data_IF_452072722522
#
_entry.id   IF_452072722522
#
_cell.length_a   1.000
_cell.length_b   1.000
_cell.length_c   1.000
_cell.angle_alpha   90.00
_cell.angle_beta   90.00
_cell.angle_gamma   90.00
#
_symmetry.space_group_name_H-M   'P 1'
#
loop_
_entity.id
_entity.type
_entity.pdbx_description
1 polymer ?
#
# COMPACT_ATOMS: atom_id res chain seq x y z
N UNK A 1 36.81 -23.57 13.82
CA UNK A 1 35.83 -23.69 14.48
C UNK A 1 35.03 -22.54 13.55
N UNK A 2 34.28 -23.03 12.85
CA UNK A 2 33.73 -22.06 11.89
C UNK A 2 32.09 -22.00 12.66
N UNK A 3 31.74 -20.61 13.53
CA UNK A 3 30.43 -20.29 14.32
C UNK A 3 29.22 -20.58 13.33
N UNK A 4 27.93 -21.09 13.07
CA UNK A 4 26.90 -21.20 12.78
C UNK A 4 26.48 -20.23 12.97
N UNK A 5 26.25 -19.13 12.73
CA UNK A 5 25.07 -18.12 12.92
C UNK A 5 23.75 -18.69 12.81
N UNK A 6 22.82 -18.99 13.57
CA UNK A 6 21.80 -19.44 13.11
C UNK A 6 20.66 -18.11 13.06
N UNK A 7 20.97 -17.79 11.66
CA UNK A 7 19.78 -16.59 11.32
C UNK A 7 18.52 -17.19 11.01
N UNK A 8 17.75 -16.71 12.82
CA UNK A 8 16.35 -17.12 13.09
C UNK A 8 15.34 -16.45 11.98
N UNK A 9 14.60 -16.76 10.96
CA UNK A 9 13.88 -16.25 9.98
C UNK A 9 12.90 -16.40 11.07
N UNK A 10 12.02 -14.97 11.44
CA UNK A 10 11.07 -14.57 12.05
C UNK A 10 10.29 -14.79 10.46
N UNK A 11 8.93 -15.93 11.19
CA UNK A 11 8.02 -15.86 9.88
C UNK A 11 7.30 -14.85 9.95
N UNK A 12 7.08 -14.40 9.03
CA UNK A 12 6.15 -12.90 8.88
C UNK A 12 4.74 -12.89 8.23
N UNK A 13 3.91 -13.01 9.01
CA UNK A 13 2.86 -13.19 9.04
C UNK A 13 1.63 -11.86 8.31
N UNK A 14 1.06 -12.20 7.45
CA UNK A 14 0.58 -11.18 6.56
C UNK A 14 -1.28 -11.18 6.71
N UNK A 15 -1.45 -10.89 7.28
CA UNK A 15 -3.43 -10.21 7.37
C UNK A 15 -4.39 -9.31 6.10
N UNK A 16 -4.79 -10.11 5.74
CA UNK A 16 -5.95 -9.36 4.44
C UNK A 16 -6.58 -8.14 4.92
N UNK A 17 -6.29 -6.68 4.52
CA UNK A 17 -7.37 -5.47 4.92
C UNK A 17 -7.26 -5.24 4.17
N UNK A 18 -8.86 -4.39 4.34
CA UNK A 18 -9.80 -3.57 3.38
C UNK A 18 -9.15 -2.45 3.80
N UNK A 19 -9.17 -1.48 2.97
CA UNK A 19 -8.39 -0.15 2.95
C UNK A 19 -8.87 0.95 2.08
N UNK A 20 -9.16 2.16 2.62
CA UNK A 20 -9.46 3.47 2.08
C UNK A 20 -8.40 4.24 0.79
N UNK A 21 -8.54 4.20 -0.32
CA UNK A 21 -8.04 4.20 -1.29
C UNK A 21 -8.62 5.47 -2.32
N UNK A 22 -7.47 6.12 -2.90
CA UNK A 22 -7.49 7.12 -4.39
C UNK A 22 -7.34 6.21 -5.49
N UNK A 23 -8.21 6.37 -6.37
CA UNK A 23 -7.42 5.65 -7.54
C UNK A 23 -7.62 6.34 -8.68
N UNK A 24 -6.85 5.82 -9.55
CA UNK A 24 -6.96 6.83 -10.62
C UNK A 24 -7.42 6.33 -12.02
N UNK A 25 -8.73 7.03 -12.68
CA UNK A 25 -9.11 6.47 -13.50
C UNK A 25 -8.74 6.26 -14.66
N UNK A 26 -7.30 7.18 -15.14
CA UNK A 26 -6.77 7.63 -15.96
C UNK A 26 -5.42 6.29 -16.38
N UNK A 27 -5.20 6.19 -15.19
CA UNK A 27 -3.69 5.08 -14.94
C UNK A 27 -4.00 3.66 -13.85
N UNK A 28 -2.98 3.16 -13.49
CA UNK A 28 -2.91 2.40 -13.00
C UNK A 28 -2.16 2.65 -11.24
N UNK A 29 -2.23 3.87 -10.98
CA UNK A 29 -2.35 4.45 -9.87
C UNK A 29 -2.97 4.79 -9.03
N UNK A 30 -2.71 4.17 -7.54
CA UNK A 30 -3.30 4.59 -6.57
C UNK A 30 -2.69 4.95 -5.36
N UNK A 31 -3.58 5.50 -4.28
CA UNK A 31 -2.31 5.48 -3.02
C UNK A 31 -3.66 5.29 -2.13
N UNK A 32 -3.03 5.00 -0.46
CA UNK A 32 -4.16 4.96 0.48
C UNK A 32 -4.75 6.24 0.95
N UNK A 33 -5.76 6.58 0.95
CA UNK A 33 -6.31 7.73 1.71
C UNK A 33 -5.91 8.39 3.04
N UNK A 34 -5.38 7.19 3.66
CA UNK A 34 -4.90 7.20 5.18
C UNK A 34 -3.44 8.28 4.81
N UNK A 35 -3.03 8.58 3.93
CA UNK A 35 -1.26 8.60 3.32
C UNK A 35 -1.80 9.95 2.63
N UNK A 36 -2.90 10.05 2.25
CA UNK A 36 -3.29 11.58 1.44
C UNK A 36 -3.81 12.53 2.57
N UNK A 37 -2.49 13.75 2.23
CA UNK A 37 -2.74 15.03 3.14
C UNK A 37 -4.04 16.14 2.52
N UNK A 38 -4.42 15.63 0.87
CA UNK A 38 -5.21 16.36 -0.07
C UNK A 38 -6.67 15.42 -0.09
N UNK A 39 -7.98 16.40 -0.03
CA UNK A 39 -9.37 15.75 0.46
C UNK A 39 -9.28 15.21 -1.52
N UNK A 40 -8.21 15.84 -2.30
CA UNK A 40 -8.57 15.76 -3.83
C UNK A 40 -7.38 15.86 -4.56
N UNK A 41 -6.82 14.63 -4.09
CA UNK A 41 -5.71 14.29 -4.65
C UNK A 41 -5.17 14.10 -6.10
N UNK A 42 -4.33 14.96 -7.04
CA UNK A 42 -3.99 14.87 -8.25
C UNK A 42 -3.18 13.74 -8.66
N UNK A 43 -3.09 12.51 -9.65
CA UNK A 43 -2.23 11.70 -9.55
C UNK A 43 -0.97 12.16 -10.13
N UNK A 44 0.49 11.89 -9.43
CA UNK A 44 1.70 12.18 -9.75
C UNK A 44 1.97 11.59 -11.00
N UNK A 45 1.06 10.70 -11.53
CA UNK A 45 1.96 9.68 -12.67
C UNK A 45 1.09 10.60 -14.21
N UNK A 46 -0.06 11.24 -14.23
CA UNK A 46 -0.72 11.57 -14.86
C UNK A 46 -1.39 12.81 -14.96
N UNK A 47 -1.26 13.37 -13.52
CA UNK A 47 -2.14 14.88 -13.19
C UNK A 47 -3.64 14.51 -13.49
N UNK A 48 -4.10 13.24 -13.27
CA UNK A 48 -5.56 13.10 -13.42
C UNK A 48 -5.80 13.38 -12.04
N UNK A 49 -7.24 14.37 -11.42
CA UNK A 49 -8.60 13.54 -10.65
C UNK A 49 -8.10 12.04 -10.42
N UNK A 50 -7.89 12.04 -8.58
CA UNK A 50 -8.16 11.24 -8.51
C UNK A 50 -9.57 10.97 -7.47
N UNK A 51 -10.10 9.10 -7.71
CA UNK A 51 -11.65 8.68 -7.09
C UNK A 51 -11.54 8.22 -5.96
N UNK A 52 -12.63 8.28 -5.18
CA UNK A 52 -12.51 7.94 -3.88
C UNK A 52 -12.83 5.80 -4.16
N UNK A 53 -12.28 5.23 -3.93
CA UNK A 53 -12.59 3.67 -3.85
C UNK A 53 -12.41 2.90 -2.16
N UNK A 54 -11.74 1.40 -2.45
CA UNK A 54 -11.41 0.54 -1.37
C UNK A 54 -10.46 -0.46 -2.14
N UNK A 55 -9.26 -1.26 -1.30
CA UNK A 55 -8.88 -1.66 -2.25
C UNK A 55 -8.78 -3.24 -0.54
N UNK A 56 -8.24 -4.36 -1.29
CA UNK A 56 -7.84 -5.16 -0.01
C UNK A 56 -6.35 -5.20 -0.05
N UNK A 57 -5.13 -4.91 1.00
CA UNK A 57 -3.95 -5.11 0.58
C UNK A 57 -3.55 -6.08 1.74
N UNK A 58 -2.75 -6.73 1.65
CA UNK A 58 -1.66 -7.33 2.77
C UNK A 58 -0.84 -6.99 3.57
N UNK A 59 -1.59 -6.82 4.51
CA UNK A 59 -0.79 -5.80 5.58
C UNK A 59 0.25 -6.80 6.61
N UNK A 60 1.33 -6.48 6.85
CA UNK A 60 1.97 -7.47 7.95
C UNK A 60 1.46 -7.02 9.42
N UNK A 61 1.76 -8.18 10.19
CA UNK A 61 1.12 -8.34 11.63
C UNK A 61 2.27 -8.89 12.41
#
# INVERSE_FOLDING_TARGET
MFFKKDVQREEKTYEFKEVQVWQCPNCIGWMQKEFSVSENPTCPFCSSNMLSGSKEVKVLV
#
